data_IF_138701159923
#
_entry.id   IF_138701159923
#
_cell.length_a   1.000
_cell.length_b   1.000
_cell.length_c   1.000
_cell.angle_alpha   90.00
_cell.angle_beta   90.00
_cell.angle_gamma   90.00
#
_symmetry.space_group_name_H-M   'P 1'
#
loop_
_entity.id
_entity.type
_entity.pdbx_description
1 polymer ?
#
# COMPACT_ATOMS: atom_id res chain seq x y z
N UNK A 1 16.12 13.42 16.92
CA UNK A 1 16.03 13.67 16.08
C UNK A 1 16.17 13.12 14.64
N UNK A 2 17.68 12.56 15.51
CA UNK A 2 17.93 11.48 14.02
C UNK A 2 17.01 9.86 13.45
N UNK A 3 16.16 9.78 14.73
CA UNK A 3 15.08 8.62 14.34
C UNK A 3 14.03 9.01 13.29
N UNK A 4 13.23 10.29 13.08
CA UNK A 4 12.30 10.93 12.18
C UNK A 4 13.12 10.94 10.61
N UNK A 5 14.56 11.50 10.92
CA UNK A 5 14.78 12.03 9.74
C UNK A 5 15.17 10.01 8.87
N UNK A 6 15.59 9.07 9.91
CA UNK A 6 16.15 7.62 9.36
C UNK A 6 14.76 7.05 9.02
N UNK A 7 13.15 7.37 9.83
CA UNK A 7 12.64 6.81 8.95
C UNK A 7 11.66 7.27 7.68
N UNK A 8 11.65 8.30 7.79
CA UNK A 8 11.50 9.62 6.42
C UNK A 8 12.37 9.03 5.00
N UNK A 9 13.73 8.81 5.35
CA UNK A 9 14.54 8.42 4.81
C UNK A 9 13.89 7.28 4.04
N UNK A 10 13.76 6.04 4.58
CA UNK A 10 13.37 4.53 4.63
C UNK A 10 12.02 4.56 3.69
N UNK A 11 11.03 5.27 4.37
CA UNK A 11 9.85 5.56 3.76
C UNK A 11 9.98 6.42 2.00
N UNK A 12 10.96 7.06 2.34
CA UNK A 12 11.32 8.08 0.97
C UNK A 12 11.41 6.83 -0.03
N UNK A 13 12.46 6.21 0.38
CA UNK A 13 12.97 5.19 -0.57
C UNK A 13 11.94 4.27 -0.90
N UNK A 14 11.04 3.53 -0.01
CA UNK A 14 10.30 2.49 -0.36
C UNK A 14 9.42 3.20 -1.29
N UNK A 15 8.91 4.36 -1.05
CA UNK A 15 8.08 5.28 -1.91
C UNK A 15 8.48 5.31 -3.35
N UNK A 16 10.00 5.82 -4.16
CA UNK A 16 10.45 5.46 -4.84
C UNK A 16 10.60 4.33 -5.35
N UNK A 17 11.02 3.37 -4.75
CA UNK A 17 11.32 1.59 -5.35
C UNK A 17 9.64 1.43 -5.84
N UNK A 18 8.70 1.69 -4.59
CA UNK A 18 7.28 0.95 -5.12
C UNK A 18 6.78 1.81 -6.18
N UNK A 19 7.20 3.08 -7.14
CA UNK A 19 7.03 4.08 -8.02
C UNK A 19 7.90 3.65 -9.28
N UNK A 20 8.74 3.14 -9.05
CA UNK A 20 9.97 2.73 -10.23
C UNK A 20 9.51 1.33 -10.70
N UNK A 21 8.63 0.06 -9.71
CA UNK A 21 8.32 -1.00 -9.69
C UNK A 21 7.04 -1.41 -10.51
N UNK A 22 6.34 -0.03 -10.80
CA UNK A 22 5.28 -0.03 -11.65
C UNK A 22 4.44 -0.73 -11.81
N UNK A 23 3.84 -2.18 -12.16
CA UNK A 23 3.25 -3.42 -11.88
C UNK A 23 2.80 -3.72 -10.93
N UNK A 24 3.46 -3.77 -9.72
CA UNK A 24 2.60 -3.31 -8.31
C UNK A 24 1.38 -2.54 -8.07
N UNK A 25 1.60 -1.45 -8.15
CA UNK A 25 0.72 -0.30 -8.09
C UNK A 25 -0.03 -0.68 -9.65
N UNK A 26 0.02 -0.70 -10.36
CA UNK A 26 -1.30 -1.37 -11.78
C UNK A 26 -1.68 -2.12 -11.25
N UNK A 27 -0.98 -3.34 -10.61
CA UNK A 27 -2.28 -4.38 -10.23
C UNK A 27 -3.21 -4.26 -9.33
N UNK A 28 -2.52 -3.46 -8.13
CA UNK A 28 -3.73 -2.63 -7.24
C UNK A 28 -4.80 -1.70 -7.46
N UNK A 29 -4.20 -1.30 -8.42
CA UNK A 29 -5.37 -0.21 -9.47
C UNK A 29 -6.16 -0.72 -9.93
N UNK A 30 -5.98 -2.17 -10.60
CA UNK A 30 -6.68 -2.92 -11.37
C UNK A 30 -7.87 -3.57 -10.81
N UNK A 31 -7.23 -4.41 -9.40
CA UNK A 31 -8.00 -4.69 -8.45
C UNK A 31 -9.05 -3.98 -7.88
N UNK A 32 -8.53 -2.90 -7.24
CA UNK A 32 -9.37 -2.01 -6.69
C UNK A 32 -10.77 -1.62 -7.91
N UNK A 33 -10.51 -0.80 -8.86
CA UNK A 33 -11.35 -1.20 -10.06
C UNK A 33 -12.23 -2.08 -10.19
N UNK A 34 -12.40 -3.21 -10.75
CA UNK A 34 -12.70 -5.02 -10.56
C UNK A 34 -13.55 -5.17 -9.18
N UNK A 35 -12.98 -4.69 -8.16
CA UNK A 35 -14.03 -4.55 -6.98
C UNK A 35 -15.28 -3.56 -7.12
N UNK A 36 -14.78 -2.11 -6.96
CA UNK A 36 -15.44 -1.15 -7.57
C UNK A 36 -16.67 -1.73 -8.64
N UNK A 37 -16.23 -2.35 -9.88
CA UNK A 37 -17.27 -2.64 -10.93
C UNK A 37 -18.14 -3.95 -10.59
N UNK A 38 -17.46 -4.80 -9.92
CA UNK A 38 -18.33 -5.95 -9.44
C UNK A 38 -19.40 -5.57 -8.26
N UNK A 39 -19.09 -4.44 -7.20
CA UNK A 39 -20.29 -3.82 -6.76
C UNK A 39 -21.22 -2.85 -6.87
N UNK A 40 -20.71 -2.20 -8.46
CA UNK A 40 -21.34 -1.40 -9.15
C UNK A 40 -22.77 -2.35 -9.76
N UNK A 41 -22.18 -3.29 -10.10
CA UNK A 41 -22.99 -4.46 -11.09
C UNK A 41 -24.02 -5.13 -10.24
N UNK A 42 -23.51 -5.73 -9.04
CA UNK A 42 -24.42 -6.48 -8.09
C UNK A 42 -24.99 -5.81 -7.80
N UNK A 43 -25.10 -4.62 -6.90
CA UNK A 43 -26.57 -4.10 -6.33
C UNK A 43 -27.30 -3.22 -7.33
N UNK A 44 -26.97 -2.99 -8.44
CA UNK A 44 -27.71 -2.21 -9.20
C UNK A 44 -28.40 -0.83 -8.77
N UNK A 45 -27.16 -0.26 -8.42
CA UNK A 45 -26.89 1.57 -7.78
C UNK A 45 -28.23 2.30 -8.51
N UNK A 46 -29.18 2.28 -7.76
CA UNK A 46 -30.07 3.53 -8.06
C UNK A 46 -29.57 4.47 -7.68
N UNK A 47 -29.18 5.74 -7.84
CA UNK A 47 -29.07 7.31 -8.03
C UNK A 47 -28.75 7.12 -6.32
N UNK A 48 -30.02 7.37 -5.51
CA UNK A 48 -30.24 7.24 -4.03
C UNK A 48 -29.35 6.64 -3.37
N UNK A 49 -29.49 5.57 -3.73
CA UNK A 49 -28.65 4.15 -3.23
C UNK A 49 -26.87 4.07 -3.46
N UNK A 50 -26.53 5.11 -4.39
CA UNK A 50 -24.56 5.32 -4.73
C UNK A 50 -24.69 6.16 -3.51
N UNK A 51 -25.79 7.42 -3.21
CA UNK A 51 -25.31 8.22 -1.96
C UNK A 51 -25.14 7.55 -0.76
N UNK A 52 -25.94 6.28 -0.40
CA UNK A 52 -25.55 5.84 1.08
C UNK A 52 -24.33 5.34 0.74
N UNK A 53 -24.79 4.12 0.10
CA UNK A 53 -23.63 3.16 -0.50
C UNK A 53 -21.86 3.59 -0.43
N UNK A 54 -21.32 4.64 -1.06
CA UNK A 54 -20.38 5.56 -1.52
C UNK A 54 -19.09 5.44 -0.36
N UNK A 55 -19.55 5.97 0.53
CA UNK A 55 -18.50 5.90 2.08
C UNK A 55 -17.97 4.70 2.38
N UNK A 56 -19.43 3.55 2.31
CA UNK A 56 -18.41 2.28 2.66
C UNK A 56 -17.69 1.37 1.38
N UNK A 57 -18.60 2.12 0.36
CA UNK A 57 -17.32 1.18 -1.07
C UNK A 57 -16.25 1.84 -0.95
N UNK A 58 -15.74 3.34 -0.59
CA UNK A 58 -14.42 4.50 -0.32
C UNK A 58 -13.71 2.98 0.46
N UNK A 59 -14.44 3.35 1.82
CA UNK A 59 -13.66 2.39 3.14
C UNK A 59 -13.21 1.56 2.55
N UNK A 60 -13.93 0.43 1.85
CA UNK A 60 -13.73 -1.03 1.67
C UNK A 60 -12.65 -1.38 0.68
N UNK A 61 -12.61 0.22 -0.54
CA UNK A 61 -11.32 -0.21 -1.38
C UNK A 61 -10.08 0.51 -1.12
N UNK A 62 -10.23 1.46 0.07
CA UNK A 62 -8.91 1.97 0.82
C UNK A 62 -8.14 0.74 2.01
N UNK A 63 -9.30 0.08 2.18
CA UNK A 63 -8.61 -1.50 2.94
C UNK A 63 -8.11 -2.67 2.68
N UNK A 64 -8.78 -3.18 1.23
CA UNK A 64 -8.17 -4.03 0.46
C UNK A 64 -7.45 -3.16 -0.39
N UNK A 65 -7.66 -2.20 -1.10
CA UNK A 65 -5.74 -1.68 -1.74
C UNK A 65 -4.71 -1.71 -0.23
N UNK A 66 -4.89 -1.35 0.83
CA UNK A 66 -4.16 -1.00 1.86
C UNK A 66 -3.40 -2.80 2.41
N UNK A 67 -4.55 -3.42 2.60
CA UNK A 67 -3.80 -4.87 2.97
C UNK A 67 -2.74 -5.46 1.88
N UNK A 68 -3.57 -5.00 0.44
CA UNK A 68 -2.64 -5.39 -0.55
C UNK A 68 -1.30 -4.66 -0.56
N UNK A 69 -0.97 -3.38 -0.14
CA UNK A 69 0.09 -2.75 -0.39
C UNK A 69 1.02 -2.96 0.82
N UNK A 70 0.53 -3.20 1.88
CA UNK A 70 1.53 -3.60 2.97
C UNK A 70 2.04 -5.31 2.68
N UNK A 71 0.85 -6.65 2.55
CA UNK A 71 1.92 -7.64 1.83
C UNK A 71 2.80 -7.67 1.43
N UNK A 72 3.12 -6.65 0.42
CA UNK A 72 4.15 -6.23 -1.14
C UNK A 72 5.31 -5.27 -0.32
N UNK A 73 4.87 -4.85 0.55
CA UNK A 73 5.53 -3.72 0.53
C UNK A 73 7.27 -4.85 1.55
N UNK A 74 6.95 -5.29 2.01
CA UNK A 74 7.97 -6.52 3.13
C UNK A 74 8.90 -7.38 1.83
N UNK A 75 7.78 -8.15 1.13
CA UNK A 75 8.03 -8.71 0.28
C UNK A 75 9.55 -9.14 -1.25
N UNK A 76 9.51 -7.33 -1.21
CA UNK A 76 10.54 -6.96 -2.11
C UNK A 76 11.71 -6.67 -1.48
N UNK A 77 11.93 -6.58 -0.20
CA UNK A 77 13.19 -6.69 0.64
C UNK A 77 13.77 -8.04 1.43
N UNK A 78 12.60 -8.75 1.45
CA UNK A 78 13.03 -10.17 1.58
C UNK A 78 13.85 -11.14 0.19
N UNK A 79 13.22 -10.30 -0.73
CA UNK A 79 13.54 -11.43 -1.86
C UNK A 79 14.90 -10.72 -2.48
N UNK A 80 15.41 -9.72 -2.58
CA UNK A 80 16.58 -9.10 -2.95
C UNK A 80 17.65 -9.34 -1.54
N UNK A 81 17.06 -9.90 -0.51
CA UNK A 81 18.32 -10.02 0.99
C UNK A 81 18.65 -8.62 1.35
N UNK A 82 17.95 -7.35 0.96
CA UNK A 82 18.72 -5.79 1.34
C UNK A 82 18.09 -6.06 3.05
N UNK A 83 17.19 -6.82 3.27
CA UNK A 83 16.80 -6.66 4.87
C UNK A 83 18.08 -7.25 6.11
N UNK A 84 19.23 -7.69 5.70
CA UNK A 84 20.49 -7.95 6.11
C UNK A 84 21.13 -7.13 6.63
N UNK A 85 21.64 -6.09 5.20
CA UNK A 85 22.31 -4.87 4.73
C UNK A 85 21.09 -3.84 5.75
N UNK A 86 20.15 -4.05 5.69
CA UNK A 86 19.46 -3.05 6.80
C UNK A 86 19.38 -2.91 7.97
N UNK A 87 19.99 -4.48 8.55
CA UNK A 87 19.90 -4.50 10.11
C UNK A 87 21.53 -4.49 10.86
N UNK A 88 22.28 -4.73 9.46
CA UNK A 88 23.63 -4.22 10.04
C UNK A 88 24.25 -2.77 9.66
N UNK A 89 23.08 -2.17 9.35
CA UNK A 89 23.33 -0.51 9.30
C UNK A 89 22.87 0.15 10.59
N UNK A 90 23.76 1.40 10.98
CA UNK A 90 23.88 2.07 12.13
C UNK A 90 22.44 2.79 12.41
N UNK A 91 20.89 1.91 12.10
CA UNK A 91 19.85 2.66 12.36
C UNK A 91 19.22 1.63 13.14
N UNK A 92 18.37 2.77 14.10
CA UNK A 92 17.83 2.43 15.21
C UNK A 92 16.61 1.42 14.56
N UNK A 93 16.34 -0.03 15.00
CA UNK A 93 15.71 -1.54 14.57
C UNK A 93 13.79 -0.52 14.49
N UNK A 94 13.66 0.60 15.22
CA UNK A 94 12.14 1.07 15.60
C UNK A 94 12.18 2.03 14.02
N UNK A 95 12.81 2.68 13.98
CA UNK A 95 13.02 3.57 12.58
C UNK A 95 12.96 2.72 10.85
N UNK A 96 13.59 1.38 11.36
CA UNK A 96 13.56 0.46 9.72
C UNK A 96 11.65 -0.05 9.95
N UNK A 97 10.90 0.03 10.96
CA UNK A 97 9.83 -0.93 11.23
C UNK A 97 9.02 0.32 10.76
N UNK A 98 9.05 1.75 10.92
CA UNK A 98 8.05 2.58 10.86
C UNK A 98 8.13 3.35 9.70
N UNK A 99 9.49 2.91 9.33
CA UNK A 99 9.48 4.12 7.71
C UNK A 99 9.08 2.46 6.70
#
# INVERSE_FOLDING_TARGET
MRFFRAAYAVAWKDVLLELRRKETFTAMFFFSLLVLLMFNFTLNLDRTQVLSLAPGLLWLAITFTGVLGLGKGFLAERENECMDGLILSPVPRGAIFLG
#
